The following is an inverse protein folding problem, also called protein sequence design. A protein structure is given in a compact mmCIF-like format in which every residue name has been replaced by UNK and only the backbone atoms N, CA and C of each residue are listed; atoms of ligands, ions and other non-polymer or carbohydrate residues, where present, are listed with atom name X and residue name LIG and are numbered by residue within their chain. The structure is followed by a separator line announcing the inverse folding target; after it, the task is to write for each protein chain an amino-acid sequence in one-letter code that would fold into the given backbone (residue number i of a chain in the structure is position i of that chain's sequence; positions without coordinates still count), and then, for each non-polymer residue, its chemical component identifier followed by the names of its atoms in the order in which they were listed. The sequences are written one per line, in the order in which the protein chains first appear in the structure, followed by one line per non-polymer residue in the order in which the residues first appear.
data_IF_795419647119
#
_entry.id   IF_795419647119
#
_cell.length_a   1.000
_cell.length_b   1.000
_cell.length_c   1.000
_cell.angle_alpha   90.00
_cell.angle_beta   90.00
_cell.angle_gamma   90.00
#
_symmetry.space_group_name_H-M   'P 1'
#
loop_
_entity.id
_entity.type
_entity.pdbx_description
1 polymer ?
#
# COMPACT_ATOMS: atom_id res chain seq x y z
N UNK A 1 -6.74 -18.32 -26.13
CA UNK A 1 -6.32 -17.12 -25.85
C UNK A 1 -4.31 -17.51 -26.04
N UNK A 2 -3.53 -16.07 -25.93
CA UNK A 2 -1.99 -15.86 -25.79
C UNK A 2 -1.83 -15.79 -24.75
N UNK A 3 -0.32 -16.43 -24.17
CA UNK A 3 0.40 -16.70 -23.39
C UNK A 3 0.34 -15.13 -22.50
N UNK A 4 0.67 -14.18 -23.13
CA UNK A 4 0.44 -12.97 -23.05
C UNK A 4 -0.87 -12.19 -22.78
N UNK A 5 -1.94 -12.62 -23.49
CA UNK A 5 -3.43 -12.34 -22.50
C UNK A 5 -3.34 -13.35 -21.33
N UNK A 6 -3.40 -14.06 -20.71
CA UNK A 6 -3.16 -15.39 -19.89
C UNK A 6 -2.72 -13.82 -18.43
N UNK A 7 -1.36 -13.55 -19.00
CA UNK A 7 -0.17 -12.94 -17.91
C UNK A 7 -0.96 -11.96 -17.63
N UNK A 8 -1.39 -11.23 -18.28
CA UNK A 8 -2.03 -9.91 -18.03
C UNK A 8 -3.38 -9.46 -17.51
N UNK A 9 -4.32 -10.50 -17.50
CA UNK A 9 -5.43 -11.00 -17.02
C UNK A 9 -4.93 -11.66 -15.14
N UNK A 10 -3.93 -12.19 -15.27
CA UNK A 10 -3.08 -12.73 -13.65
C UNK A 10 -2.79 -11.44 -13.08
N UNK A 11 -2.14 -10.52 -14.07
CA UNK A 11 -1.70 -9.10 -13.43
C UNK A 11 -2.80 -8.00 -13.13
N UNK A 12 -4.10 -7.85 -13.60
CA UNK A 12 -5.07 -7.00 -13.70
C UNK A 12 -5.67 -7.11 -12.33
N UNK A 13 -5.72 -9.50 -12.14
CA UNK A 13 -6.80 -9.76 -11.45
C UNK A 13 -5.66 -8.95 -9.85
N UNK A 14 -4.03 -9.60 -9.82
CA UNK A 14 -3.74 -9.56 -8.85
C UNK A 14 -3.74 -7.73 -8.46
N UNK A 15 -3.69 -6.58 -9.28
CA UNK A 15 -3.52 -5.34 -9.00
C UNK A 15 -5.53 -5.31 -8.53
N UNK A 16 -5.62 -5.67 -8.51
CA UNK A 16 -7.76 -5.52 -8.50
C UNK A 16 -7.98 -6.02 -6.64
N UNK A 17 -7.15 -7.27 -6.41
CA UNK A 17 -7.36 -7.84 -5.52
C UNK A 17 -6.15 -7.03 -4.54
N UNK A 18 -5.19 -6.37 -4.86
CA UNK A 18 -4.60 -5.41 -4.00
C UNK A 18 -5.14 -4.21 -3.69
N UNK A 19 -5.85 -3.61 -4.54
CA UNK A 19 -6.66 -2.33 -4.81
C UNK A 19 -7.62 -2.58 -3.76
N UNK A 20 -8.88 -4.15 -3.80
CA UNK A 20 -9.99 -3.79 -3.24
C UNK A 20 -9.61 -4.09 -1.39
N UNK A 21 -8.68 -4.85 -1.69
CA UNK A 21 -8.09 -5.36 -0.09
C UNK A 21 -7.08 -4.29 0.95
N UNK A 22 -6.51 -3.85 -0.13
CA UNK A 22 -5.31 -2.49 0.44
C UNK A 22 -6.30 -1.52 0.84
N UNK A 23 -7.90 -1.40 0.41
CA UNK A 23 -8.64 -0.04 0.24
C UNK A 23 -9.00 -0.03 1.77
N UNK A 24 -9.41 -1.54 2.56
CA UNK A 24 -9.54 -1.81 4.18
C UNK A 24 -8.12 -1.06 4.94
N UNK A 25 -7.18 -2.11 4.31
CA UNK A 25 -5.60 -1.84 4.70
C UNK A 25 -5.62 0.09 4.96
N UNK A 26 -5.42 0.34 3.50
CA UNK A 26 -5.03 2.25 3.99
C UNK A 26 -6.22 2.93 4.41
N UNK A 27 -7.44 2.64 4.45
CA UNK A 27 -8.55 3.13 4.86
C UNK A 27 -8.47 3.11 6.45
N UNK A 28 -8.31 1.85 6.89
CA UNK A 28 -7.75 1.93 8.61
C UNK A 28 -6.85 2.90 9.10
N UNK A 29 -5.89 3.27 8.04
CA UNK A 29 -4.88 4.34 8.34
C UNK A 29 -5.75 5.63 8.70
N UNK A 30 -6.68 6.11 7.76
CA UNK A 30 -7.47 7.26 7.97
C UNK A 30 -8.08 6.92 9.15
N UNK A 31 -9.05 5.88 9.22
CA UNK A 31 -10.09 5.67 10.71
C UNK A 31 -9.00 5.90 11.78
N UNK A 32 -7.39 5.51 12.22
CA UNK A 32 -6.57 5.81 12.99
C UNK A 32 -6.58 6.94 13.56
N UNK A 33 -6.40 7.89 12.18
CA UNK A 33 -6.28 9.02 11.91
C UNK A 33 -6.88 10.05 12.54
N UNK A 34 -8.46 9.52 12.05
CA UNK A 34 -10.06 10.27 12.84
C UNK A 34 -10.20 10.32 14.32
N UNK A 35 -9.48 8.60 14.52
CA UNK A 35 -9.98 8.60 16.18
C UNK A 35 -8.69 9.18 16.69
N UNK A 36 -8.42 9.96 16.55
CA UNK A 36 -7.42 11.30 17.31
C UNK A 36 -8.23 12.23 18.52
N UNK A 37 -9.02 12.59 17.64
CA UNK A 37 -10.38 13.34 17.78
C UNK A 37 -11.19 12.77 18.53
N UNK A 38 -11.62 11.23 18.65
CA UNK A 38 -12.46 10.96 19.55
C UNK A 38 -12.16 10.54 21.57
N UNK A 39 -13.24 10.36 21.95
CA UNK A 39 -12.76 10.50 23.28
C UNK A 39 -12.69 8.72 23.83
N UNK A 40 -12.89 8.05 23.14
CA UNK A 40 -12.41 6.34 23.08
C UNK A 40 -11.35 6.38 22.12
N UNK A 41 -10.69 6.92 22.07
CA UNK A 41 -8.70 6.91 21.23
C UNK A 41 -8.09 5.57 21.00
N UNK A 42 -8.22 4.85 22.11
CA UNK A 42 -7.01 4.12 23.00
C UNK A 42 -8.05 2.95 22.36
N UNK A 43 -9.34 2.79 23.12
CA UNK A 43 -10.32 1.53 22.43
C UNK A 43 -9.90 1.10 21.23
N UNK A 44 -10.51 2.79 20.49
CA UNK A 44 -10.43 2.47 18.95
C UNK A 44 -9.62 2.20 17.81
N UNK A 45 -8.51 2.42 19.00
CA UNK A 45 -6.66 2.53 18.01
C UNK A 45 -6.26 0.70 17.97
N UNK A 46 -6.92 0.09 19.50
CA UNK A 46 -6.54 -1.33 19.62
C UNK A 46 -7.27 -1.80 18.51
N UNK A 47 -8.48 -1.72 18.87
CA UNK A 47 -9.48 -3.16 17.30
C UNK A 47 -9.36 -2.54 16.07
N UNK A 48 -8.74 -1.01 15.52
CA UNK A 48 -8.46 -1.31 14.42
C UNK A 48 -6.91 -2.07 14.36
N UNK A 49 -6.25 -1.70 14.95
CA UNK A 49 -4.54 -2.36 15.26
C UNK A 49 -4.97 -4.01 15.19
N UNK A 50 -5.91 -4.46 16.17
CA UNK A 50 -5.93 -6.19 15.75
C UNK A 50 -6.49 -6.58 14.64
N UNK A 51 -7.15 -5.57 13.89
CA UNK A 51 -8.26 -6.02 12.77
C UNK A 51 -7.43 -6.42 11.97
N UNK A 52 -6.42 -5.24 11.50
CA UNK A 52 -5.84 -4.95 10.58
C UNK A 52 -4.11 -5.82 10.73
N UNK A 53 -3.40 -6.01 11.73
CA UNK A 53 -2.32 -6.67 11.23
C UNK A 53 -2.26 -7.98 10.30
N UNK A 54 -2.87 -9.08 10.02
CA UNK A 54 -3.13 -9.99 9.38
C UNK A 54 -3.61 -9.65 8.21
N UNK A 55 -4.20 -8.66 8.15
CA UNK A 55 -4.97 -7.88 6.65
C UNK A 55 -3.80 -7.26 5.70
N UNK A 56 -3.13 -6.46 6.51
CA UNK A 56 -2.32 -5.63 5.82
C UNK A 56 -0.55 -7.08 5.58
N UNK A 57 -0.28 -7.90 6.21
CA UNK A 57 0.14 -9.10 5.64
C UNK A 57 -0.35 -9.24 4.43
N UNK A 58 -1.14 -9.95 4.44
CA UNK A 58 -1.68 -10.81 3.31
C UNK A 58 -1.81 -9.82 2.19
N UNK A 59 -2.08 -8.48 2.47
CA UNK A 59 -1.93 -7.91 1.10
C UNK A 59 -1.11 -7.18 0.64
N UNK A 60 -0.02 -7.72 1.37
CA UNK A 60 1.39 -7.45 0.38
C UNK A 60 1.65 -8.52 -0.44
N UNK A 61 1.15 -9.60 -0.19
CA UNK A 61 1.22 -11.05 -1.02
C UNK A 61 1.04 -10.41 -2.30
N UNK A 62 -0.16 -9.69 -2.94
CA UNK A 62 -0.80 -8.96 -3.79
C UNK A 62 -0.14 -8.35 -4.35
N UNK A 63 0.69 -7.84 -4.08
CA UNK A 63 1.54 -6.53 -4.57
C UNK A 63 2.93 -7.58 -5.13
N UNK A 64 3.58 -7.84 -3.82
CA UNK A 64 4.79 -8.87 -4.89
C UNK A 64 4.46 -9.50 -6.07
N UNK A 65 3.10 -10.17 -6.00
CA UNK A 65 2.61 -11.08 -6.91
C UNK A 65 2.65 -9.99 -8.21
N UNK A 66 1.91 -9.17 -8.15
CA UNK A 66 1.99 -8.24 -9.68
C UNK A 66 3.59 -7.42 -9.93
N UNK A 67 4.56 -7.57 -8.94
CA UNK A 67 5.39 -7.09 -9.43
C UNK A 67 6.61 -8.16 -9.89
N UNK A 68 6.52 -9.18 -9.41
CA UNK A 68 6.98 -10.38 -9.80
C UNK A 68 6.62 -10.82 -11.41
N UNK A 69 5.19 -10.72 -11.23
CA UNK A 69 4.33 -10.95 -12.92
C UNK A 69 4.82 -10.00 -13.56
N UNK A 70 4.51 -8.87 -13.11
CA UNK A 70 5.25 -7.82 -14.52
C UNK A 70 6.14 -7.70 -14.80
N UNK A 71 7.35 -8.06 -14.20
CA UNK A 71 8.95 -7.85 -13.81
C UNK A 71 9.38 -8.71 -15.46
N UNK A 72 8.43 -10.17 -14.53
CA UNK A 72 8.81 -11.58 -15.23
C UNK A 72 8.10 -11.64 -17.03
N UNK A 73 6.85 -11.17 -16.93
CA UNK A 73 6.04 -11.07 -18.20
C UNK A 73 6.00 -10.49 -19.41
N UNK A 74 6.76 -9.16 -18.72
CA UNK A 74 6.58 -7.49 -18.90
C UNK A 74 8.03 -6.84 -18.65
N UNK A 75 9.10 -7.38 -19.30
CA UNK A 75 10.26 -6.37 -18.55
C UNK A 75 10.52 -5.65 -18.98
N UNK A 76 10.09 -4.37 -20.53
CA UNK A 76 10.36 -4.02 -21.09
C UNK A 76 9.32 -2.73 -20.56
N UNK A 77 8.15 -3.40 -20.46
CA UNK A 77 7.08 -2.22 -19.69
C UNK A 77 6.83 -1.96 -18.24
N UNK A 78 7.62 -2.98 -17.15
CA UNK A 78 8.37 -2.74 -15.79
C UNK A 78 9.29 -1.88 -16.08
N UNK A 79 10.42 -1.96 -16.83
CA UNK A 79 11.64 -1.33 -16.49
C UNK A 79 11.24 0.56 -17.00
N UNK A 80 9.92 0.35 -18.10
CA UNK A 80 9.66 1.98 -18.58
C UNK A 80 9.25 2.77 -17.20
N UNK A 81 7.98 1.97 -16.90
CA UNK A 81 7.41 2.09 -15.59
C UNK A 81 7.96 2.72 -14.48
N UNK A 82 9.01 1.56 -14.32
CA UNK A 82 9.80 1.96 -13.20
C UNK A 82 10.82 3.11 -13.20
N UNK A 83 11.06 3.24 -14.32
CA UNK A 83 12.15 4.48 -14.55
C UNK A 83 11.97 5.50 -14.70
N UNK A 84 10.37 5.66 -15.33
CA UNK A 84 9.44 6.79 -15.55
C UNK A 84 8.98 7.24 -14.01
N UNK A 85 8.45 6.38 -12.92
CA UNK A 85 8.17 6.84 -12.29
C UNK A 85 8.68 5.86 -10.84
N UNK A 86 9.98 6.11 -10.85
CA UNK A 86 10.86 5.85 -9.59
C UNK A 86 10.51 6.52 -8.42
N UNK A 87 10.17 7.83 -8.21
CA UNK A 87 10.29 9.22 -7.27
C UNK A 87 8.78 8.41 -7.07
N UNK A 88 7.63 8.38 -7.35
CA UNK A 88 6.27 7.84 -6.69
C UNK A 88 6.62 6.54 -6.07
N UNK A 89 6.94 5.43 -6.90
CA UNK A 89 7.52 4.40 -6.36
C UNK A 89 8.29 4.18 -5.25
N UNK A 90 8.98 4.82 -5.48
CA UNK A 90 10.28 5.30 -4.25
C UNK A 90 9.96 5.50 -2.93
N UNK A 91 8.41 6.54 -2.82
CA UNK A 91 8.11 7.20 -2.11
C UNK A 91 7.19 6.04 -1.28
N UNK A 92 6.15 5.44 -2.16
CA UNK A 92 5.06 4.50 -1.62
C UNK A 92 5.75 3.08 -1.33
N UNK A 93 7.30 2.40 -2.18
CA UNK A 93 7.81 1.45 -0.82
C UNK A 93 8.04 1.90 0.27
N UNK A 94 8.55 3.35 1.06
CA UNK A 94 8.99 3.97 2.20
C UNK A 94 7.96 4.09 2.92
N UNK A 95 6.49 4.29 2.58
CA UNK A 95 5.10 4.58 3.18
C UNK A 95 5.52 3.14 3.59
N UNK A 96 5.28 1.91 2.65
CA UNK A 96 4.81 0.61 2.92
C UNK A 96 5.87 0.41 4.37
N UNK A 97 7.17 0.05 3.97
CA UNK A 97 8.01 -0.14 5.24
C UNK A 97 7.59 0.35 6.46
N UNK A 98 7.41 1.73 6.20
CA UNK A 98 7.07 2.70 7.48
C UNK A 98 5.87 2.04 8.01
N UNK A 99 4.85 1.51 7.83
CA UNK A 99 4.12 0.95 8.38
C UNK A 99 3.91 0.14 8.90
N UNK A 100 4.28 -1.33 8.00
CA UNK A 100 4.74 -2.01 8.74
C UNK A 100 5.66 -1.89 10.01
N UNK A 101 6.94 -1.06 9.84
CA UNK A 101 7.56 -0.33 11.09
C UNK A 101 7.06 -0.19 12.53
N UNK A 102 5.71 1.01 11.74
CA UNK A 102 5.02 1.58 13.00
C UNK A 102 4.73 0.30 13.66
N UNK A 103 3.65 -0.58 13.13
CA UNK A 103 2.86 -1.91 13.85
C UNK A 103 3.77 -2.70 14.48
N UNK A 104 4.95 -2.56 13.99
CA UNK A 104 5.90 -3.76 15.07
C UNK A 104 6.24 -2.92 16.09
N UNK A 105 6.77 -1.64 15.89
CA UNK A 105 7.18 -1.37 17.27
C UNK A 105 6.25 -0.21 18.09
N UNK A 106 4.69 -0.45 17.95
CA UNK A 106 3.84 -0.06 18.87
C UNK A 106 3.57 -1.33 19.29
N UNK A 107 3.70 -2.62 19.23
CA UNK A 107 3.27 -3.50 19.94
C UNK A 107 4.54 -3.90 21.17
N UNK A 108 5.71 -2.95 20.77
CA UNK A 108 6.98 -3.04 21.86
C UNK A 108 6.56 -1.71 22.69
N UNK A 109 5.95 -0.61 22.59
CA UNK A 109 5.97 0.92 22.91
C UNK A 109 4.59 1.40 23.61
N UNK A 110 4.47 1.18 24.95
CA UNK A 110 3.65 1.64 26.13
C UNK A 110 3.49 3.21 25.93
N UNK A 111 4.03 3.81 25.11
CA UNK A 111 3.49 5.26 24.66
C UNK A 111 2.50 6.06 23.50
N UNK A 112 0.95 6.62 24.53
CA UNK A 112 0.16 6.53 23.22
C UNK A 112 0.75 8.03 22.84
N UNK A 113 1.81 8.84 23.28
CA UNK A 113 2.38 9.90 22.02
C UNK A 113 3.32 9.81 20.81
N UNK A 114 3.53 8.28 21.14
CA UNK A 114 4.39 8.28 19.82
C UNK A 114 4.15 8.44 18.48
N UNK A 115 5.47 8.91 17.84
CA UNK A 115 5.12 9.52 16.54
C UNK A 115 4.83 8.61 15.73
N UNK A 116 4.68 7.34 16.04
CA UNK A 116 4.57 5.98 15.21
C UNK A 116 2.90 5.88 14.44
N UNK A 117 2.45 6.58 15.69
CA UNK A 117 0.75 6.89 15.10
C UNK A 117 0.73 7.86 13.79
N UNK A 118 1.28 8.94 13.82
CA UNK A 118 1.64 9.78 12.31
C UNK A 118 2.32 9.53 11.65
N UNK A 119 3.62 8.75 11.68
CA UNK A 119 4.00 7.98 10.79
C UNK A 119 3.05 7.04 10.15
N UNK A 120 1.95 6.45 10.63
CA UNK A 120 0.97 5.37 9.88
C UNK A 120 0.16 6.00 9.29
N UNK A 121 -0.46 6.75 10.26
CA UNK A 121 -1.52 8.16 9.28
C UNK A 121 -0.82 8.72 8.15
N UNK A 122 0.41 9.15 8.18
CA UNK A 122 0.99 9.68 6.78
C UNK A 122 0.99 9.02 5.94
N UNK A 123 1.82 7.82 6.28
CA UNK A 123 2.37 6.68 5.03
C UNK A 123 0.96 6.24 4.62
N UNK A 124 -0.04 5.91 5.22
CA UNK A 124 -1.55 5.54 5.00
C UNK A 124 -2.22 6.52 3.77
N UNK A 125 -2.21 7.72 3.78
CA UNK A 125 -2.25 8.65 2.56
C UNK A 125 -1.27 8.55 1.56
N UNK A 126 0.03 8.57 1.94
CA UNK A 126 0.98 9.02 0.88
C UNK A 126 0.71 7.95 -0.19
N UNK A 127 0.83 6.79 0.40
CA UNK A 127 1.25 5.46 -0.22
C UNK A 127 0.70 5.23 -1.45
N UNK A 128 -1.28 5.18 -1.27
CA UNK A 128 -2.62 4.91 -2.13
C UNK A 128 -2.15 6.62 -3.11
N UNK A 129 -1.98 7.57 -2.58
CA UNK A 129 -1.77 8.59 -3.81
C UNK A 129 -0.71 8.49 -4.55
N UNK A 130 0.63 8.09 -4.06
CA UNK A 130 1.66 7.63 -5.47
C UNK A 130 1.48 6.53 -5.92
N UNK A 131 1.07 5.72 -5.77
CA UNK A 131 0.62 4.03 -6.58
C UNK A 131 -0.87 4.86 -7.62
N UNK A 132 -1.55 5.80 -6.84
CA UNK A 132 -2.70 6.33 -7.58
C UNK A 132 -1.85 7.48 -9.12
N UNK A 133 -1.08 8.04 -8.08
CA UNK A 133 -0.65 8.86 -9.37
C UNK A 133 0.39 8.39 -10.63
N UNK A 134 1.16 7.39 -10.22
CA UNK A 134 1.25 5.84 -11.22
C UNK A 134 0.61 5.59 -11.99
N UNK A 135 -0.40 4.87 -11.54
CA UNK A 135 -1.80 4.28 -12.67
C UNK A 135 -2.17 5.39 -13.07
N UNK A 136 -2.53 6.64 -12.96
CA UNK A 136 -3.09 7.93 -14.16
C UNK A 136 -2.39 8.32 -14.70
N UNK A 137 -1.04 8.19 -14.76
CA UNK A 137 0.37 8.62 -15.38
C UNK A 137 0.51 8.05 -16.68
N UNK A 138 0.57 6.65 -16.37
CA UNK A 138 0.28 5.50 -17.44
C UNK A 138 -0.79 5.57 -18.09
N UNK A 139 -2.22 5.59 -17.80
CA UNK A 139 -3.35 5.86 -18.30
C UNK A 139 -3.36 7.08 -19.10
N UNK A 140 -2.88 8.30 -18.60
CA UNK A 140 -2.17 9.23 -19.38
C UNK A 140 -1.31 9.19 -20.53
N UNK A 141 -0.98 8.20 -20.79
CA UNK A 141 0.25 7.89 -21.38
C UNK A 141 1.19 9.03 -21.46
N UNK A 142 1.77 9.31 -20.05
CA UNK A 142 2.89 10.40 -20.36
C UNK A 142 3.97 9.74 -20.00
N UNK A 143 4.69 8.49 -20.00
CA UNK A 143 5.37 7.80 -20.59
C UNK A 143 5.57 6.69 -21.28
N UNK A 144 5.29 6.78 -22.35
CA UNK A 144 5.10 5.91 -23.24
C UNK A 144 5.18 6.83 -24.76
#
# INVERSE_FOLDING_TARGET
MTLATVMLLLLLTGATCYLLLGGADFGAGLWHLAARWSRHRRAEQEVIEHAMGPVWETNHVWLIFILVVAWTSFPLAFAAVSEAYWVPLGIAALGIIARGAAFAFRKAADDPRSAYALVFAVSSVVTPYCLGAVAGGIAAQRAT
#
